data_IF_731349105095
#
_entry.id   IF_731349105095
#
_cell.length_a   1.000
_cell.length_b   1.000
_cell.length_c   1.000
_cell.angle_alpha   90.00
_cell.angle_beta   90.00
_cell.angle_gamma   90.00
#
_symmetry.space_group_name_H-M   'P 1'
#
loop_
_entity.id
_entity.type
_entity.pdbx_description
1 polymer ?
#
# COMPACT_ATOMS: atom_id res chain seq x y z
N UNK A 1 2.82 8.18 20.01
CA UNK A 1 2.11 8.05 18.67
C UNK A 1 2.01 9.34 17.66
N UNK A 2 3.31 8.57 16.34
CA UNK A 2 3.62 9.81 15.48
C UNK A 2 1.72 10.14 14.68
N UNK A 3 1.71 11.29 14.92
CA UNK A 3 0.69 11.95 13.62
C UNK A 3 0.84 11.88 12.65
N UNK A 4 0.74 11.71 11.69
CA UNK A 4 0.40 12.61 9.65
C UNK A 4 -0.22 12.99 9.75
N UNK A 5 -0.79 14.04 8.47
CA UNK A 5 -1.64 14.92 7.94
C UNK A 5 -2.65 13.99 7.93
N UNK A 6 -3.11 12.90 7.09
CA UNK A 6 -4.23 12.20 7.16
C UNK A 6 -4.58 12.09 8.44
N UNK A 7 -4.08 11.70 9.80
CA UNK A 7 -5.03 11.61 10.97
C UNK A 7 -5.39 13.44 11.19
N UNK A 8 -4.96 14.17 10.62
CA UNK A 8 -5.47 15.33 11.63
C UNK A 8 -6.75 15.93 10.09
N UNK A 9 -6.79 14.97 8.96
CA UNK A 9 -8.14 15.48 8.10
C UNK A 9 -8.96 14.64 8.84
N UNK A 10 -8.18 12.83 9.52
CA UNK A 10 -9.71 11.91 9.43
C UNK A 10 -9.90 12.23 10.78
N UNK A 11 -9.82 13.31 11.71
CA UNK A 11 -9.86 14.28 13.02
C UNK A 11 -11.07 14.72 12.56
N UNK A 12 -10.21 15.76 11.90
CA UNK A 12 -11.67 17.08 11.65
C UNK A 12 -12.69 16.41 10.79
N UNK A 13 -12.48 15.90 10.42
CA UNK A 13 -13.82 15.36 8.84
C UNK A 13 -14.30 14.27 9.42
N UNK A 14 -14.12 12.96 10.28
CA UNK A 14 -14.66 12.04 10.56
C UNK A 14 -14.72 12.05 11.66
N UNK A 15 -13.89 12.01 13.18
CA UNK A 15 -14.08 11.76 14.31
C UNK A 15 -14.85 13.20 15.23
N UNK A 16 -14.25 14.46 15.03
CA UNK A 16 -15.15 15.28 15.41
C UNK A 16 -16.33 15.84 14.74
N UNK A 17 -16.65 14.77 14.00
CA UNK A 17 -18.22 14.84 13.16
C UNK A 17 -19.31 13.79 13.83
N UNK A 18 -18.30 12.69 14.26
CA UNK A 18 -18.84 11.49 14.86
C UNK A 18 -19.45 10.33 13.33
N UNK A 19 -18.67 10.52 12.62
CA UNK A 19 -18.71 9.81 11.08
C UNK A 19 -18.09 8.62 11.34
N UNK A 20 -17.65 7.94 12.18
CA UNK A 20 -16.79 6.91 12.99
C UNK A 20 -17.36 6.17 14.15
N UNK A 21 -17.32 4.60 13.40
CA UNK A 21 -17.44 3.26 14.67
C UNK A 21 -16.31 3.28 15.52
N UNK A 22 -15.26 4.04 15.40
CA UNK A 22 -14.28 3.67 16.00
C UNK A 22 -14.70 4.37 17.91
N UNK A 23 -15.04 3.22 18.27
CA UNK A 23 -15.30 2.91 19.96
C UNK A 23 -13.93 3.85 21.01
N UNK A 24 -13.30 3.13 20.65
CA UNK A 24 -11.81 3.73 21.53
C UNK A 24 -10.51 4.45 21.16
N UNK A 25 -10.54 5.92 20.74
CA UNK A 25 -9.65 6.35 20.27
C UNK A 25 -8.25 6.55 20.97
N UNK A 26 -8.00 5.44 21.88
CA UNK A 26 -6.63 4.95 21.88
C UNK A 26 -5.94 4.23 20.62
N UNK A 27 -7.10 3.76 20.21
CA UNK A 27 -6.94 2.68 18.91
C UNK A 27 -6.39 3.17 17.70
N UNK A 28 -6.78 4.64 17.77
CA UNK A 28 -6.26 5.68 16.56
C UNK A 28 -4.87 5.85 16.47
N UNK A 29 -4.86 5.91 15.44
CA UNK A 29 -3.15 5.88 14.68
C UNK A 29 -2.21 4.66 15.41
N UNK A 30 -2.91 3.70 15.79
CA UNK A 30 -2.46 2.24 15.84
C UNK A 30 -1.87 2.11 14.98
N UNK A 31 -1.22 1.03 14.97
CA UNK A 31 -0.36 0.09 13.75
C UNK A 31 -1.37 -0.53 12.63
N UNK A 32 -2.33 -1.24 13.11
CA UNK A 32 -3.91 -2.13 12.85
C UNK A 32 -4.21 -0.57 12.01
N UNK A 33 -4.84 0.41 12.87
CA UNK A 33 -5.48 1.32 12.51
C UNK A 33 -5.04 2.22 10.65
N UNK A 34 -3.35 2.38 10.84
CA UNK A 34 -2.80 2.79 9.85
C UNK A 34 -2.71 2.00 9.14
N UNK A 35 -2.14 0.81 9.28
CA UNK A 35 -2.47 -0.93 8.17
C UNK A 35 -3.51 -0.28 7.20
N UNK A 36 -4.80 0.24 8.20
CA UNK A 36 -6.21 -0.01 7.37
C UNK A 36 -6.34 1.23 6.81
N UNK A 37 -5.79 2.33 7.02
CA UNK A 37 -5.84 3.29 6.40
C UNK A 37 -4.71 3.19 5.00
N UNK A 38 -3.64 2.37 4.94
CA UNK A 38 -2.72 2.48 4.35
C UNK A 38 -3.57 1.43 2.89
N UNK A 39 -4.11 0.14 3.37
CA UNK A 39 -4.98 -0.63 2.23
C UNK A 39 -5.93 0.04 1.87
N UNK A 40 -7.08 1.01 2.45
CA UNK A 40 -8.22 1.64 2.05
C UNK A 40 -7.26 2.96 0.99
N UNK A 41 -6.11 3.61 1.57
CA UNK A 41 -5.74 4.20 0.34
C UNK A 41 -5.26 3.85 -1.12
N UNK A 42 -4.66 2.87 -1.32
CA UNK A 42 -4.29 1.25 -2.46
C UNK A 42 -5.16 1.12 -3.10
N UNK A 43 -6.69 0.81 -2.24
CA UNK A 43 -7.59 0.20 -3.08
C UNK A 43 -8.23 1.52 -3.68
N UNK A 44 -8.58 2.70 -3.10
CA UNK A 44 -9.00 4.36 -3.66
C UNK A 44 -8.12 4.52 -4.81
N UNK A 45 -6.90 4.57 -4.62
CA UNK A 45 -5.78 5.11 -5.77
C UNK A 45 -5.83 4.22 -6.84
N UNK A 46 -6.40 2.67 -7.03
CA UNK A 46 -6.44 1.65 -7.93
C UNK A 46 -7.62 2.33 -8.50
N UNK A 47 -8.69 2.27 -7.73
CA UNK A 47 -9.98 2.36 -8.42
C UNK A 47 -9.70 3.99 -9.52
N UNK A 48 -9.39 4.96 -8.52
CA UNK A 48 -8.95 6.18 -9.43
C UNK A 48 -8.00 5.86 -11.01
N UNK A 49 -6.95 5.37 -10.70
CA UNK A 49 -5.96 5.12 -11.79
C UNK A 49 -7.23 4.47 -12.87
N UNK A 50 -7.55 2.97 -12.62
CA UNK A 50 -8.70 2.35 -13.67
C UNK A 50 -9.72 3.19 -13.96
N UNK A 51 -10.31 4.01 -13.32
CA UNK A 51 -11.80 5.32 -13.44
C UNK A 51 -11.35 5.87 -14.21
N UNK A 52 -9.48 6.35 -14.73
CA UNK A 52 -8.88 7.76 -15.53
C UNK A 52 -9.20 6.93 -16.88
N UNK A 53 -8.66 5.75 -17.04
CA UNK A 53 -8.39 4.93 -18.53
C UNK A 53 -10.03 4.29 -18.64
N UNK A 54 -10.85 3.75 -18.07
CA UNK A 54 -12.13 3.34 -18.36
C UNK A 54 -13.31 3.85 -18.39
N UNK A 55 -13.13 5.44 -17.73
CA UNK A 55 -14.22 6.44 -17.54
C UNK A 55 -15.05 6.07 -15.70
N UNK A 56 -14.96 7.38 -15.55
CA UNK A 56 -15.81 7.30 -14.01
C UNK A 56 -17.21 6.41 -13.75
N UNK A 57 -17.29 5.55 -14.22
CA UNK A 57 -17.98 4.43 -13.77
C UNK A 57 -18.06 3.14 -12.93
N UNK A 58 -18.82 2.37 -12.62
CA UNK A 58 -18.18 1.04 -11.77
C UNK A 58 -18.13 0.32 -12.55
N UNK A 59 -16.58 -0.57 -12.08
CA UNK A 59 -15.91 -1.27 -12.49
C UNK A 59 -15.82 -2.84 -12.48
N UNK A 60 -15.41 -3.68 -13.55
CA UNK A 60 -15.38 -4.81 -12.78
C UNK A 60 -14.05 -5.40 -12.87
N UNK A 61 -14.11 -6.32 -12.47
CA UNK A 61 -12.81 -7.65 -11.95
C UNK A 61 -11.64 -6.93 -12.35
N UNK A 62 -11.43 -7.20 -14.04
CA UNK A 62 -10.82 -6.95 -14.91
C UNK A 62 -9.85 -5.73 -15.17
N UNK A 63 -11.04 -4.61 -15.07
CA UNK A 63 -10.66 -3.30 -14.64
C UNK A 63 -9.75 -3.13 -13.44
N UNK A 64 -10.53 -3.20 -12.33
CA UNK A 64 -9.73 -3.26 -10.89
C UNK A 64 -8.55 -3.65 -10.66
N UNK A 65 -8.50 -4.81 -10.98
CA UNK A 65 -6.94 -5.23 -11.67
C UNK A 65 -6.24 -4.58 -12.25
N UNK A 66 -6.49 -4.24 -13.77
CA UNK A 66 -5.33 -3.14 -14.03
C UNK A 66 -5.12 -2.03 -13.56
N UNK A 67 -6.38 -0.97 -12.63
CA UNK A 67 -5.79 -0.13 -11.97
C UNK A 67 -4.85 -0.25 -10.60
N UNK A 68 -4.96 -1.73 -10.17
CA UNK A 68 -3.64 -2.38 -9.71
C UNK A 68 -2.47 -2.41 -9.58
N UNK A 69 -2.49 -2.99 -11.12
CA UNK A 69 -1.08 -3.12 -11.93
C UNK A 69 -0.79 -1.82 -12.46
N UNK A 70 -1.11 -0.99 -12.57
CA UNK A 70 -1.06 0.26 -13.21
C UNK A 70 -0.81 1.82 -12.10
N UNK A 71 -0.92 1.17 -11.05
CA UNK A 71 -0.80 1.98 -9.76
C UNK A 71 1.14 2.37 -9.43
N UNK A 72 1.04 4.11 -9.43
CA UNK A 72 2.12 4.55 -8.88
C UNK A 72 1.67 5.63 -8.27
N UNK A 73 2.03 5.62 -7.12
CA UNK A 73 1.79 6.32 -5.85
C UNK A 73 3.34 7.07 -5.35
N UNK A 74 3.51 8.51 -5.78
CA UNK A 74 4.95 9.11 -5.88
C UNK A 74 4.60 9.96 -4.27
N UNK A 75 5.97 10.58 -4.30
CA UNK A 75 5.52 11.54 -2.59
C UNK A 75 4.79 12.49 -2.93
N UNK A 76 4.65 12.54 -4.06
CA UNK A 76 3.81 13.96 -4.75
C UNK A 76 2.23 13.58 -4.40
N UNK A 77 1.60 12.47 -4.94
CA UNK A 77 0.91 11.90 -4.45
C UNK A 77 0.77 11.80 -3.24
N UNK A 78 1.37 11.06 -2.41
CA UNK A 78 1.51 10.85 -1.00
C UNK A 78 1.12 12.30 0.03
N UNK A 79 2.11 13.43 -0.64
CA UNK A 79 1.70 14.32 -0.06
C UNK A 79 -0.01 15.14 -0.49
N UNK A 80 -0.03 15.19 -0.98
CA UNK A 80 -1.35 15.23 -1.76
C UNK A 80 -2.27 14.77 -0.56
N UNK A 81 -2.59 13.26 -0.49
CA UNK A 81 -3.48 12.89 0.37
C UNK A 81 -2.77 12.66 1.42
N UNK A 82 -2.15 13.11 2.39
CA UNK A 82 -1.62 13.15 3.68
C UNK A 82 -1.44 11.69 4.36
N UNK A 83 -0.55 10.73 3.22
CA UNK A 83 0.25 10.06 3.46
C UNK A 83 1.58 9.86 3.74
N UNK A 84 2.47 11.10 3.46
CA UNK A 84 3.94 11.27 3.04
C UNK A 84 4.25 10.83 4.88
N UNK A 85 5.24 10.16 4.68
CA UNK A 85 6.07 9.19 5.91
C UNK A 85 5.02 8.42 6.74
N UNK A 86 3.62 8.22 6.10
CA UNK A 86 3.18 6.95 7.14
C UNK A 86 3.26 5.63 5.97
N UNK A 87 3.52 5.66 4.46
CA UNK A 87 3.40 4.98 3.46
C UNK A 87 4.67 5.28 3.07
N UNK A 88 5.29 4.42 2.10
CA UNK A 88 6.57 4.83 1.12
C UNK A 88 5.89 4.93 -0.85
N UNK A 89 6.65 5.39 -1.30
CA UNK A 89 5.84 5.29 -2.80
C UNK A 89 5.93 4.02 -3.04
N UNK A 90 4.96 3.45 -3.98
CA UNK A 90 4.23 2.35 -4.45
C UNK A 90 4.09 2.17 -5.62
N UNK A 91 4.79 1.77 -5.85
CA UNK A 91 4.94 1.31 -7.78
C UNK A 91 4.25 -0.09 -8.24
N UNK A 92 3.20 -0.76 -9.05
CA UNK A 92 3.23 -1.96 -8.67
C UNK A 92 2.88 -2.30 -10.31
N UNK A 93 2.93 -3.37 -11.11
CA UNK A 93 2.75 -3.95 -12.46
C UNK A 93 2.27 -5.60 -12.26
N UNK A 94 1.92 -5.90 -13.52
CA UNK A 94 1.76 -7.28 -13.60
C UNK A 94 2.26 -8.07 -13.34
N UNK A 95 4.12 -8.14 -13.02
CA UNK A 95 4.75 -8.53 -12.62
C UNK A 95 5.61 -8.62 -11.38
N UNK A 96 5.00 -7.65 -10.49
CA UNK A 96 5.73 -7.09 -9.57
C UNK A 96 4.33 -6.84 -8.70
N UNK A 97 3.20 -7.43 -7.63
CA UNK A 97 2.32 -6.91 -6.80
C UNK A 97 2.63 -6.81 -5.63
N UNK A 98 4.35 -6.93 -5.00
CA UNK A 98 4.89 -6.59 -3.84
C UNK A 98 5.30 -5.08 -3.75
N UNK A 99 5.24 -3.97 -4.69
CA UNK A 99 6.39 -3.04 -4.37
C UNK A 99 7.08 -2.94 -4.22
N UNK A 100 7.54 -2.03 -3.31
CA UNK A 100 8.47 -1.25 -2.78
C UNK A 100 9.98 -2.22 -2.37
N UNK A 101 9.05 -2.89 -0.81
CA UNK A 101 9.88 -3.62 0.12
C UNK A 101 10.85 -3.22 0.98
N UNK A 102 10.47 -2.10 1.17
CA UNK A 102 11.47 -0.99 2.65
C UNK A 102 10.88 -1.52 3.48
N UNK A 103 12.08 -1.20 4.83
CA UNK A 103 11.64 -1.49 6.09
C UNK A 103 12.12 -0.55 6.62
N UNK A 104 12.29 -0.10 7.94
CA UNK A 104 13.00 0.70 9.36
C UNK A 104 12.94 -0.30 10.22
N UNK A 105 14.14 -0.28 10.89
CA UNK A 105 14.46 -0.48 12.12
C UNK A 105 13.73 0.31 13.27
N UNK A 106 13.23 0.08 14.12
CA UNK A 106 12.97 0.15 15.27
C UNK A 106 13.12 -0.14 16.82
N UNK A 107 14.03 0.73 17.85
CA UNK A 107 14.45 -0.26 19.01
C UNK A 107 13.34 0.52 20.21
N UNK A 108 13.24 -0.28 21.09
CA UNK A 108 12.54 0.09 22.03
C UNK A 108 13.80 0.19 23.18
N UNK A 109 13.43 1.69 23.64
CA UNK A 109 14.64 1.90 24.95
C UNK A 109 14.09 1.98 26.09
N UNK A 110 12.68 1.54 26.25
CA UNK A 110 12.07 1.03 27.88
C UNK A 110 11.13 1.59 27.83
N UNK A 111 10.68 2.88 27.20
CA UNK A 111 9.89 3.99 27.29
C UNK A 111 8.94 3.66 26.07
N UNK A 112 9.88 4.02 24.89
CA UNK A 112 9.32 4.85 23.65
C UNK A 112 10.15 3.46 22.35
N UNK A 113 9.80 3.59 21.53
CA UNK A 113 9.78 2.78 19.89
C UNK A 113 10.48 4.35 19.63
N UNK A 114 11.87 3.90 18.99
CA UNK A 114 12.78 4.68 18.44
C UNK A 114 13.09 4.58 16.95
N UNK A 115 13.11 5.01 15.95
CA UNK A 115 13.21 4.82 14.74
C UNK A 115 15.13 5.10 14.69
N UNK A 116 16.19 3.91 14.56
CA UNK A 116 17.30 3.32 14.75
C UNK A 116 18.03 3.55 13.28
N UNK A 117 17.35 3.79 12.09
CA UNK A 117 17.65 3.57 11.23
C UNK A 117 16.41 4.41 10.01
N UNK A 118 16.96 4.90 8.66
CA UNK A 118 16.64 5.21 7.73
C UNK A 118 15.94 3.61 7.37
N UNK A 119 15.24 3.96 5.55
CA UNK A 119 14.53 2.92 4.98
C UNK A 119 15.56 2.72 4.37
N UNK A 120 15.57 1.06 4.44
CA UNK A 120 15.96 -0.21 3.94
C UNK A 120 15.64 -0.54 3.25
N UNK A 121 16.05 -1.04 1.69
CA UNK A 121 15.20 -1.29 0.50
C UNK A 121 15.73 -2.74 0.55
N UNK A 122 14.47 -3.77 0.05
CA UNK A 122 14.80 -5.07 -0.10
C UNK A 122 16.23 -4.70 -1.47
N UNK A 123 17.16 -6.26 -1.00
CA UNK A 123 17.57 -6.17 -2.56
C UNK A 123 16.88 -7.23 -3.55
N UNK A 124 16.24 -6.76 -4.56
CA UNK A 124 15.22 -7.10 -5.20
C UNK A 124 16.21 -7.64 -6.69
N UNK A 125 17.30 -7.58 -6.79
CA UNK A 125 18.57 -8.50 -7.31
C UNK A 125 18.71 -9.95 -7.12
N UNK A 126 18.79 -9.84 -5.74
CA UNK A 126 19.08 -11.03 -4.85
C UNK A 126 17.23 -11.72 -4.56
N UNK A 127 16.31 -11.33 -4.30
CA UNK A 127 15.36 -12.00 -4.52
C UNK A 127 13.64 -12.10 -5.33
N UNK A 128 13.86 -11.38 -6.49
CA UNK A 128 13.70 -11.78 -8.00
C UNK A 128 13.69 -13.45 -8.07
N UNK A 129 14.45 -13.52 -8.97
CA UNK A 129 14.61 -14.99 -9.05
C UNK A 129 14.36 -15.83 -8.21
N UNK A 130 14.37 -16.27 -6.62
CA UNK A 130 13.42 -16.51 -5.99
C UNK A 130 12.77 -16.63 -5.56
N UNK A 131 11.85 -15.18 -5.88
CA UNK A 131 10.09 -15.36 -6.00
C UNK A 131 10.09 -15.96 -7.19
N UNK A 132 10.42 -16.29 -8.37
CA UNK A 132 10.25 -16.43 -9.71
C UNK A 132 10.07 -17.80 -10.06
N UNK A 133 11.28 -18.43 -8.94
CA UNK A 133 10.74 -20.31 -8.74
C UNK A 133 9.94 -20.47 -8.00
N UNK A 134 10.03 -20.18 -7.03
CA UNK A 134 8.52 -20.20 -6.18
C UNK A 134 7.49 -19.96 -6.48
N UNK A 135 6.93 -19.21 -7.34
CA UNK A 135 6.02 -18.87 -7.87
C UNK A 135 5.33 -20.11 -8.99
N UNK A 136 6.33 -20.34 -9.52
CA UNK A 136 6.43 -21.53 -10.70
C UNK A 136 6.13 -22.75 -9.91
N UNK A 137 7.17 -22.80 -9.05
CA UNK A 137 6.76 -24.07 -8.37
C UNK A 137 5.75 -24.05 -8.23
N UNK A 138 4.83 -23.19 -7.78
CA UNK A 138 3.55 -23.16 -6.84
C UNK A 138 2.39 -23.32 -7.69
N UNK A 139 2.93 -23.05 -8.70
CA UNK A 139 1.85 -23.05 -10.03
C UNK A 139 1.70 -24.27 -11.08
N UNK A 140 2.86 -25.00 -10.66
CA UNK A 140 3.00 -26.50 -11.08
C UNK A 140 2.02 -27.44 -10.22
N UNK A 141 2.35 -26.80 -9.07
CA UNK A 141 1.60 -27.91 -7.95
C UNK A 141 0.45 -27.83 -8.03
N UNK A 142 -0.34 -26.53 -8.01
CA UNK A 142 -1.93 -26.35 -8.11
C UNK A 142 -2.23 -26.57 -9.26
N UNK A 143 -1.56 -26.94 -10.16
CA UNK A 143 -2.02 -26.66 -12.11
C UNK A 143 -2.65 -25.86 -12.38
N UNK A 144 -1.47 -24.70 -12.04
CA UNK A 144 -2.43 -23.19 -12.59
C UNK A 144 -1.57 -22.98 -13.53
N UNK A 145 -2.44 -22.00 -14.33
CA UNK A 145 -1.68 -21.53 -15.97
C UNK A 145 -1.34 -20.17 -15.36
N UNK A 146 -0.10 -19.94 -15.32
CA UNK A 146 0.37 -18.06 -14.77
C UNK A 146 0.31 -17.26 -16.10
N UNK A 147 -1.04 -16.37 -15.85
CA UNK A 147 -0.79 -15.09 -16.98
C UNK A 147 0.58 -14.44 -17.27
N UNK A 148 0.62 -14.79 -18.75
CA UNK A 148 1.32 -13.61 -19.54
C UNK A 148 1.07 -12.05 -19.34
N UNK A 149 2.62 -11.70 -18.73
CA UNK A 149 2.29 -10.33 -18.62
C UNK A 149 3.15 -9.43 -19.84
N UNK A 150 2.06 -8.53 -20.63
CA UNK A 150 2.00 -8.27 -21.56
C UNK A 150 2.32 -6.54 -21.53
N UNK A 151 3.50 -5.75 -21.80
CA UNK A 151 3.43 -4.27 -22.68
C UNK A 151 3.39 -3.28 -21.86
N UNK A 152 2.85 -3.26 -20.63
CA UNK A 152 3.00 -2.31 -19.50
C UNK A 152 3.80 -2.30 -18.70
N UNK A 153 4.99 -2.43 -18.45
CA UNK A 153 5.95 -3.06 -17.24
C UNK A 153 6.27 -1.44 -17.19
#
# INVERSE_FOLDING_TARGET
KRQFEIHKRLKRYILDKGHSDLKDLKNFGSVYYNSGLVNAAVAVEAIRTAQAKFGKRPLNGEEGRWGLEHLNIDDARLKDMGYLGLMQNLKLSCRDHEGGGSARVQQWDGANWTLISDWIAADRALLRPLIDEKSAAFAKEKGLTPRTCTGDE
#
